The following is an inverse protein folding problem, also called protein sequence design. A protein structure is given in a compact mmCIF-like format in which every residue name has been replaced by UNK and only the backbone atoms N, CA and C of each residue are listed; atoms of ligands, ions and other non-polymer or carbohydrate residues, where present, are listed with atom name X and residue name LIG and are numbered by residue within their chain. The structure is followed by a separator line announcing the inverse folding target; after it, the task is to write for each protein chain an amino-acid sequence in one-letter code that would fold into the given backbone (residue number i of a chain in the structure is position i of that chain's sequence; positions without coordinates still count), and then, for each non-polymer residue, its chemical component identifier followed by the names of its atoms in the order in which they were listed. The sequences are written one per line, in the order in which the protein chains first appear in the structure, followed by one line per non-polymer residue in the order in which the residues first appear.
data_IF_314311510180
#
_entry.id   IF_314311510180
#
_cell.length_a   1.000
_cell.length_b   1.000
_cell.length_c   1.000
_cell.angle_alpha   90.00
_cell.angle_beta   90.00
_cell.angle_gamma   90.00
#
_symmetry.space_group_name_H-M   'P 1'
#
loop_
_entity.id
_entity.type
_entity.pdbx_description
1 polymer ?
#
# COMPACT_ATOMS: atom_id res chain seq x y z
N UNK A 1 -13.74 1.17 11.27
CA UNK A 1 -13.43 2.23 10.37
C UNK A 1 -12.20 3.40 10.40
N UNK A 2 -11.42 2.99 11.85
CA UNK A 2 -9.88 3.50 11.84
C UNK A 2 -8.96 3.17 10.64
N UNK A 3 -9.61 2.10 9.86
CA UNK A 3 -8.76 1.05 9.46
C UNK A 3 -7.95 1.95 7.95
N UNK A 4 -8.95 2.82 7.39
CA UNK A 4 -8.89 3.80 5.98
C UNK A 4 -7.70 4.85 6.02
N UNK A 5 -7.73 5.21 7.41
CA UNK A 5 -7.40 6.72 7.80
C UNK A 5 -5.78 6.58 6.86
N UNK A 6 -4.99 5.93 6.57
CA UNK A 6 -3.75 5.72 6.01
C UNK A 6 -3.77 5.89 4.93
N UNK A 7 -5.02 5.73 4.11
CA UNK A 7 -5.33 6.10 3.15
C UNK A 7 -5.20 7.74 2.79
N UNK A 8 -5.45 8.55 3.85
CA UNK A 8 -5.86 9.57 3.68
C UNK A 8 -4.90 10.66 3.16
N UNK A 9 -3.19 10.00 3.05
CA UNK A 9 -2.47 11.27 2.65
C UNK A 9 -2.38 10.54 1.21
N UNK A 10 -2.61 9.96 0.11
CA UNK A 10 -2.86 9.97 -1.21
C UNK A 10 -3.91 10.49 -1.19
N UNK A 11 -3.47 11.25 -2.47
CA UNK A 11 -4.41 12.29 -3.59
C UNK A 11 -5.51 10.93 -3.88
N UNK A 12 -5.03 9.78 -5.06
CA UNK A 12 -5.91 9.05 -5.96
C UNK A 12 -6.25 8.28 -4.81
N UNK A 13 -6.55 8.39 -3.32
CA UNK A 13 -6.99 7.08 -2.91
C UNK A 13 -8.56 6.79 -3.47
N UNK A 14 -9.55 8.04 -4.07
CA UNK A 14 -10.48 7.23 -4.35
C UNK A 14 -10.58 6.53 -5.62
N UNK A 15 -9.38 6.22 -6.31
CA UNK A 15 -9.38 5.46 -7.61
C UNK A 15 -8.89 4.20 -6.99
N UNK A 16 -9.01 3.62 -5.35
CA UNK A 16 -8.65 2.32 -4.98
C UNK A 16 -10.01 1.50 -4.90
N UNK A 17 -9.87 0.43 -5.78
CA UNK A 17 -11.28 -0.48 -5.68
C UNK A 17 -11.98 -0.88 -4.34
N UNK A 18 -12.47 -0.69 -3.95
CA UNK A 18 -13.42 -1.14 -2.71
C UNK A 18 -12.93 -2.42 -1.97
N UNK A 19 -12.41 -3.55 -2.57
CA UNK A 19 -12.26 -4.75 -2.18
C UNK A 19 -10.42 -4.82 -1.79
N UNK A 20 -9.90 -3.99 -2.46
CA UNK A 20 -8.74 -3.14 -2.45
C UNK A 20 -8.46 -2.83 -1.07
N UNK A 21 -9.43 -1.49 -0.75
CA UNK A 21 -8.93 -0.63 0.46
C UNK A 21 -8.83 -0.82 1.70
N UNK A 22 -9.11 -2.05 2.09
CA UNK A 22 -8.35 -2.51 3.32
C UNK A 22 -7.14 -3.14 3.49
N UNK A 23 -6.90 -3.99 2.46
CA UNK A 23 -5.68 -4.71 2.30
C UNK A 23 -4.41 -3.96 1.97
N UNK A 24 -4.68 -2.99 1.04
CA UNK A 24 -3.69 -1.34 0.37
C UNK A 24 -3.69 -0.23 2.18
N UNK A 25 -5.14 -0.09 2.88
CA UNK A 25 -4.68 0.78 4.18
C UNK A 25 -3.80 -0.43 5.08
N UNK A 26 -3.70 -1.67 5.48
CA UNK A 26 -3.36 -1.93 5.86
C UNK A 26 -1.38 -2.18 5.77
N UNK A 27 -0.96 -2.36 4.38
CA UNK A 27 0.18 -2.65 3.94
C UNK A 27 0.95 -0.89 3.94
N UNK A 28 0.12 -0.08 3.85
CA UNK A 28 0.49 1.07 4.07
C UNK A 28 0.69 1.54 5.57
N UNK A 29 0.11 1.03 6.57
CA UNK A 29 0.55 1.18 8.13
C UNK A 29 1.56 0.49 8.19
N UNK A 30 2.15 -0.62 7.60
CA UNK A 30 3.01 -1.55 7.95
C UNK A 30 4.07 -1.27 7.48
N UNK A 31 4.17 0.17 6.59
CA UNK A 31 5.69 0.14 5.79
C UNK A 31 5.66 -0.40 4.80
N UNK A 32 4.90 -1.66 4.06
CA UNK A 32 4.98 -2.74 2.89
C UNK A 32 5.27 -1.63 1.39
N UNK A 33 3.68 -0.96 1.63
CA UNK A 33 3.59 0.34 0.48
C UNK A 33 4.09 1.35 1.14
N UNK A 34 4.74 2.32 0.15
CA UNK A 34 4.81 3.62 0.79
C UNK A 34 4.27 4.98 -0.72
N UNK A 35 3.78 3.86 -1.58
CA UNK A 35 3.65 5.14 -2.58
C UNK A 35 4.91 5.93 -3.22
N UNK A 36 4.14 6.64 -4.24
CA UNK A 36 5.25 7.33 -5.33
C UNK A 36 5.00 9.09 -4.68
N UNK A 37 5.54 9.65 -3.58
CA UNK A 37 5.12 10.75 -2.71
C UNK A 37 3.61 10.20 -2.37
N UNK A 38 2.98 11.11 -2.90
CA UNK A 38 1.16 11.45 -2.78
C UNK A 38 0.54 10.38 -3.27
N UNK A 39 0.82 9.85 -4.13
CA UNK A 39 0.00 8.98 -5.32
C UNK A 39 0.15 6.94 -4.52
N UNK A 40 -0.81 6.47 -4.48
CA UNK A 40 -0.61 5.40 -5.03
C UNK A 40 -0.36 4.60 -6.16
N UNK A 41 -1.01 5.18 -7.18
CA UNK A 41 -1.48 4.77 -8.57
C UNK A 41 -2.12 3.27 -9.07
N UNK A 42 -3.17 3.51 -8.14
CA UNK A 42 -3.66 1.64 -8.13
C UNK A 42 -3.94 1.19 -9.44
N UNK A 43 -4.39 1.98 -10.82
CA UNK A 43 -4.48 1.47 -11.95
C UNK A 43 -3.04 0.93 -12.88
N UNK A 44 -2.14 1.43 -11.95
CA UNK A 44 -0.87 1.17 -13.09
C UNK A 44 -0.42 0.09 -12.81
N UNK A 45 0.15 -0.40 -13.86
CA UNK A 45 1.03 -1.85 -13.25
C UNK A 45 2.08 -1.79 -12.56
N UNK A 46 2.71 -2.50 -12.24
CA UNK A 46 3.89 -2.40 -11.15
C UNK A 46 4.92 -3.19 -12.24
N UNK A 47 6.01 -2.43 -11.99
CA UNK A 47 7.09 -3.46 -12.29
C UNK A 47 7.88 -4.76 -11.61
N UNK A 48 8.74 -5.48 -12.57
CA UNK A 48 9.46 -6.78 -11.84
C UNK A 48 10.11 -6.52 -10.62
N UNK A 49 10.66 -4.91 -10.74
CA UNK A 49 11.54 -4.71 -9.33
C UNK A 49 10.64 -3.90 -8.27
N UNK A 50 9.89 -3.52 -8.20
CA UNK A 50 8.67 -3.20 -7.46
C UNK A 50 8.22 -4.47 -6.88
N UNK A 51 7.80 -5.35 -7.45
CA UNK A 51 7.09 -6.38 -7.20
C UNK A 51 7.91 -7.30 -6.14
N UNK A 52 9.20 -6.70 -6.99
CA UNK A 52 10.45 -8.11 -6.21
C UNK A 52 10.48 -7.29 -4.57
N UNK A 53 10.63 -5.78 -4.48
CA UNK A 53 10.69 -5.09 -3.30
C UNK A 53 9.57 -5.50 -2.70
N UNK A 54 8.07 -5.30 -3.05
CA UNK A 54 7.29 -5.61 -2.18
C UNK A 54 7.00 -7.01 -1.65
N UNK A 55 7.74 -8.14 -2.23
CA UNK A 55 7.81 -9.32 -2.41
C UNK A 55 9.02 -9.29 -0.49
N UNK A 56 9.87 -8.72 -0.57
CA UNK A 56 10.60 -8.71 -0.16
C UNK A 56 10.42 -8.42 1.33
N UNK A 57 9.76 -7.15 1.52
CA UNK A 57 9.20 -6.24 2.53
C UNK A 57 8.22 -7.14 3.11
N UNK A 58 7.34 -8.34 2.34
CA UNK A 58 6.42 -9.36 3.31
C UNK A 58 7.28 -9.90 3.87
N UNK A 59 8.12 -10.82 2.75
CA UNK A 59 8.58 -11.90 3.84
C UNK A 59 10.22 -11.79 5.17
N UNK A 60 10.04 -10.10 4.53
CA UNK A 60 11.12 -10.00 5.83
C UNK A 60 10.29 -9.19 7.02
N UNK A 61 9.19 -8.86 7.38
CA UNK A 61 8.74 -8.19 7.80
C UNK A 61 8.30 -9.20 9.60
N UNK A 62 8.98 -8.83 10.29
CA UNK A 62 9.34 -9.56 11.78
C UNK A 62 8.28 -8.62 11.94
N UNK A 63 6.51 -9.47 12.56
CA UNK A 63 5.70 -8.72 13.31
C UNK A 63 6.26 -7.80 14.55
N UNK A 64 6.02 -6.36 14.97
CA UNK A 64 6.68 -5.65 15.69
C UNK A 64 5.62 -6.15 16.93
N UNK A 65 6.24 -6.47 17.55
CA UNK A 65 5.42 -6.81 19.01
C UNK A 65 4.85 -5.55 19.38
#
# INVERSE_FOLDING_TARGET
MLRLFFLDQFSDKADIAPYAAESIAFMVNAGIVEGAGSYLNPHNSASRAEAAVLLYRIISMNPKN
#
